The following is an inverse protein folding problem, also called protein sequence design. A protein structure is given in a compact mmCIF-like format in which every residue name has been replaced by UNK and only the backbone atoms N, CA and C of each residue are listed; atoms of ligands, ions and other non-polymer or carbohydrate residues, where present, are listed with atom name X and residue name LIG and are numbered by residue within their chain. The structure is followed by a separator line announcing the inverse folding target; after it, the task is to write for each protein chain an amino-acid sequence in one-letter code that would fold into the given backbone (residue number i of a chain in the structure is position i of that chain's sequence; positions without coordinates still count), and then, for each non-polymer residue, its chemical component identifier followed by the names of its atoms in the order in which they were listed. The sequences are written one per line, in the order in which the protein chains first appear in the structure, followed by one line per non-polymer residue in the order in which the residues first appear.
data_IF_559405414297
#
_entry.id   IF_559405414297
#
_cell.length_a   1.000
_cell.length_b   1.000
_cell.length_c   1.000
_cell.angle_alpha   90.00
_cell.angle_beta   90.00
_cell.angle_gamma   90.00
#
_symmetry.space_group_name_H-M   'P 1'
#
loop_
_entity.id
_entity.type
_entity.pdbx_description
1 polymer ?
#
# COMPACT_ATOMS: atom_id res chain seq x y z
N UNK A 1 4.80 4.06 7.80
CA UNK A 1 4.57 2.74 8.98
C UNK A 1 3.35 3.04 10.56
N UNK A 2 3.26 1.99 10.83
CA UNK A 2 2.04 2.20 11.80
C UNK A 2 2.16 0.53 12.93
N UNK A 3 3.26 1.35 14.14
CA UNK A 3 2.89 0.19 15.13
C UNK A 3 1.85 0.53 16.27
N UNK A 4 1.10 -0.38 16.77
CA UNK A 4 -0.45 -0.35 17.68
C UNK A 4 -0.99 -1.49 17.96
N UNK A 5 -1.14 -1.90 18.97
CA UNK A 5 -1.81 -2.96 19.55
C UNK A 5 -3.74 -3.33 18.46
N UNK A 6 -3.97 -2.04 17.45
CA UNK A 6 -4.98 -2.46 17.04
C UNK A 6 -6.14 -2.20 17.64
N UNK A 7 -6.01 -1.55 19.09
CA UNK A 7 -7.33 -1.03 19.78
C UNK A 7 -7.63 0.27 19.64
N UNK A 8 -7.88 -0.04 18.85
CA UNK A 8 -8.57 1.43 18.34
C UNK A 8 -10.27 2.13 19.05
N UNK A 9 -9.47 1.95 20.38
CA UNK A 9 -10.41 2.59 21.49
C UNK A 9 -10.80 4.36 22.42
N UNK A 10 -10.31 5.22 20.85
CA UNK A 10 -10.37 6.25 21.67
C UNK A 10 -10.58 7.04 20.01
N UNK A 11 -11.46 7.98 19.52
CA UNK A 11 -11.30 8.45 18.33
C UNK A 11 -12.37 7.85 17.37
N UNK A 12 -11.46 7.77 16.21
CA UNK A 12 -12.08 7.65 14.87
C UNK A 12 -11.94 5.46 14.83
N UNK A 13 -13.68 4.85 15.72
CA UNK A 13 -13.45 3.72 16.36
C UNK A 13 -13.63 2.39 14.46
N UNK A 14 -14.50 3.16 13.29
CA UNK A 14 -15.34 3.14 12.60
C UNK A 14 -14.18 2.72 11.79
N UNK A 15 -14.03 0.91 11.45
CA UNK A 15 -12.87 0.60 10.04
C UNK A 15 -12.82 1.29 8.84
N UNK A 16 -14.04 1.42 8.60
CA UNK A 16 -14.43 2.21 6.90
C UNK A 16 -13.93 3.16 7.14
N UNK A 17 -14.41 4.20 7.58
CA UNK A 17 -13.68 5.52 8.03
C UNK A 17 -11.75 5.72 8.15
N UNK A 18 -11.52 4.84 9.32
CA UNK A 18 -9.75 4.24 8.90
C UNK A 18 -9.52 4.33 7.57
N UNK A 19 -9.99 3.17 6.95
CA UNK A 19 -9.46 2.69 5.48
C UNK A 19 -9.76 4.05 4.91
N UNK A 20 -10.49 5.11 4.57
CA UNK A 20 -11.25 6.52 3.83
C UNK A 20 -9.87 7.30 4.36
N UNK A 21 -9.52 7.03 5.12
CA UNK A 21 -8.50 8.53 5.62
C UNK A 21 -7.33 8.07 5.06
N UNK A 22 -6.74 6.90 5.16
CA UNK A 22 -5.77 5.63 4.65
C UNK A 22 -5.86 5.72 3.11
N UNK A 23 -6.98 5.48 2.49
CA UNK A 23 -6.50 5.59 1.12
C UNK A 23 -6.77 7.19 0.77
N UNK A 24 -7.29 7.96 1.35
CA UNK A 24 -7.14 9.46 1.00
C UNK A 24 -5.40 9.50 1.32
N UNK A 25 -4.87 9.57 1.94
CA UNK A 25 -3.74 9.48 2.24
C UNK A 25 -2.24 8.80 1.62
N UNK A 26 -3.00 7.34 1.16
CA UNK A 26 -1.99 7.28 0.02
C UNK A 26 -2.30 7.83 -1.39
N UNK A 27 -3.51 8.12 -1.75
CA UNK A 27 -3.26 8.42 -2.91
C UNK A 27 -3.21 10.10 -2.91
N UNK A 28 -2.72 10.57 -2.24
CA UNK A 28 -2.59 12.30 -2.33
C UNK A 28 -1.30 12.36 -1.98
N UNK A 29 -0.70 12.10 -0.77
CA UNK A 29 0.65 12.21 -0.10
C UNK A 29 1.59 10.59 -1.12
N UNK A 30 1.07 9.55 -0.96
CA UNK A 30 1.97 8.77 -1.49
C UNK A 30 2.33 8.07 -0.22
N UNK A 31 1.64 8.20 0.94
CA UNK A 31 2.29 7.22 2.36
C UNK A 31 1.67 5.77 1.97
N UNK A 32 2.70 4.82 2.10
CA UNK A 32 2.34 3.80 2.84
C UNK A 32 2.53 3.36 4.03
N UNK A 33 1.25 2.43 4.68
CA UNK A 33 1.03 2.49 5.64
C UNK A 33 1.26 0.25 5.62
N UNK A 34 2.14 0.26 6.48
CA UNK A 34 2.74 -1.17 7.07
C UNK A 34 1.71 -1.37 8.50
N UNK A 35 1.17 -2.26 8.97
CA UNK A 35 0.70 -2.31 10.03
C UNK A 35 1.34 -3.84 11.08
N UNK A 36 1.45 -3.11 12.20
CA UNK A 36 2.14 -4.46 13.12
C UNK A 36 1.32 -4.72 14.31
N UNK A 37 0.78 -6.18 14.40
CA UNK A 37 -0.57 -6.53 15.86
C UNK A 37 1.03 -7.33 16.56
N UNK A 38 0.49 -6.51 18.00
CA UNK A 38 1.41 -7.58 18.84
C UNK A 38 0.43 -7.97 19.96
N UNK A 39 0.91 -9.23 20.31
CA UNK A 39 0.09 -9.96 21.32
C UNK A 39 -1.69 -10.79 20.42
N UNK A 40 -2.19 -11.10 21.85
CA UNK A 40 -3.08 -12.05 21.06
C UNK A 40 -4.78 -11.59 21.03
N UNK A 41 -4.50 -10.21 21.34
CA UNK A 41 -5.80 -9.56 21.77
C UNK A 41 -6.25 -8.20 20.57
N UNK A 42 -5.52 -8.30 19.76
CA UNK A 42 -5.84 -6.80 18.69
C UNK A 42 -6.57 -7.27 17.82
N UNK A 43 -6.88 -6.38 16.53
CA UNK A 43 -7.92 -6.79 15.91
C UNK A 43 -7.64 -6.98 14.46
N UNK A 44 -6.80 -8.42 14.11
CA UNK A 44 -6.47 -8.67 13.11
C UNK A 44 -7.13 -8.05 11.58
N UNK A 45 -8.39 -8.17 11.35
CA UNK A 45 -9.62 -7.53 10.86
C UNK A 45 -8.89 -6.39 10.24
N UNK A 46 -9.33 -5.40 11.06
CA UNK A 46 -8.57 -4.32 11.01
C UNK A 46 -7.23 -3.65 10.48
N UNK A 47 -6.51 -4.46 11.19
CA UNK A 47 -4.94 -4.29 10.53
C UNK A 47 -4.69 -4.76 9.51
N UNK A 48 -5.05 -5.59 9.06
CA UNK A 48 -4.91 -6.14 7.43
C UNK A 48 -5.58 -5.18 6.67
N UNK A 49 -6.59 -4.62 6.88
CA UNK A 49 -7.28 -4.29 6.02
C UNK A 49 -6.92 -2.88 5.82
N UNK A 50 -6.23 -2.03 7.12
CA UNK A 50 -5.20 -0.83 6.95
C UNK A 50 -4.54 -1.30 6.33
N UNK A 51 -3.08 -2.12 6.29
CA UNK A 51 -2.21 -2.65 5.57
C UNK A 51 -2.70 -2.69 4.38
N UNK A 52 -3.38 -3.42 3.32
CA UNK A 52 -3.64 -3.98 2.49
C UNK A 52 -4.23 -2.42 1.50
N UNK A 53 -5.31 -1.45 2.08
CA UNK A 53 -5.70 0.04 2.10
C UNK A 53 -4.62 1.15 1.80
N UNK A 54 -3.50 0.98 2.14
CA UNK A 54 -2.23 1.43 2.75
C UNK A 54 -0.85 1.31 1.89
N UNK A 55 -1.10 0.16 0.79
CA UNK A 55 -0.32 -0.45 -0.12
C UNK A 55 0.92 -0.67 0.75
N UNK A 56 0.67 -0.86 2.24
CA UNK A 56 1.87 -1.63 2.86
C UNK A 56 1.82 -3.11 3.65
N UNK A 57 2.56 -3.75 4.47
CA UNK A 57 2.47 -5.13 4.86
C UNK A 57 1.88 -5.06 6.22
N UNK A 58 1.50 -6.25 6.38
CA UNK A 58 0.78 -6.60 7.47
C UNK A 58 1.68 -7.57 8.17
N UNK A 59 2.24 -7.08 9.72
CA UNK A 59 2.76 -8.10 10.49
C UNK A 59 2.28 -8.87 11.74
N UNK A 60 2.18 -10.16 11.88
CA UNK A 60 2.02 -10.26 13.36
C UNK A 60 3.29 -10.53 14.40
N UNK A 61 2.97 -10.44 15.79
CA UNK A 61 4.46 -10.40 16.15
C UNK A 61 3.66 -11.15 17.88
N UNK A 62 4.34 -12.04 18.17
CA UNK A 62 3.67 -13.16 18.80
C UNK A 62 4.92 -12.69 20.27
N UNK A 63 5.94 -12.58 20.17
CA UNK A 63 6.99 -11.85 20.74
C UNK A 63 7.65 -10.85 20.35
N UNK A 64 7.58 -9.38 21.71
CA UNK A 64 8.15 -8.06 21.68
C UNK A 64 10.08 -8.39 21.56
N UNK A 65 10.45 -9.66 21.32
CA UNK A 65 12.06 -9.84 20.82
C UNK A 65 11.90 -9.93 19.39
N UNK A 66 11.00 -10.07 18.87
CA UNK A 66 11.01 -10.40 16.85
C UNK A 66 10.54 -8.74 16.21
N UNK A 67 10.12 -7.64 17.03
CA UNK A 67 9.94 -7.13 16.84
C UNK A 67 11.21 -5.80 15.59
N UNK A 68 12.21 -5.87 16.60
CA UNK A 68 13.40 -5.73 15.72
C UNK A 68 14.26 -5.94 14.42
N UNK A 69 13.96 -7.33 14.48
CA UNK A 69 13.99 -8.18 13.27
C UNK A 69 13.00 -8.22 11.90
N UNK A 70 11.84 -7.93 12.33
CA UNK A 70 10.25 -7.28 11.24
C UNK A 70 10.96 -6.18 11.26
N UNK A 71 11.05 -5.09 11.80
CA UNK A 71 11.52 -3.80 12.06
C UNK A 71 12.16 -3.72 11.17
N UNK A 72 13.76 -4.37 11.01
CA UNK A 72 14.91 -4.22 10.54
C UNK A 72 14.60 -4.59 8.87
N UNK A 73 13.69 -5.62 8.38
CA UNK A 73 12.93 -6.28 7.16
C UNK A 73 12.64 -5.55 6.98
N UNK A 74 11.70 -5.16 7.43
CA UNK A 74 10.31 -4.25 6.66
C UNK A 74 11.58 -2.61 6.31
N UNK A 75 12.25 -2.21 6.98
CA UNK A 75 13.47 -1.04 6.69
C UNK A 75 14.10 -1.43 5.33
N UNK A 76 14.68 -2.30 5.62
CA UNK A 76 15.70 -3.11 4.39
C UNK A 76 14.94 -3.01 2.94
N UNK A 77 13.24 -3.67 3.29
CA UNK A 77 12.46 -3.80 2.19
C UNK A 77 12.12 -2.56 1.85
N UNK A 78 12.07 -1.18 2.31
CA UNK A 78 11.96 0.25 2.30
C UNK A 78 13.03 0.34 1.81
N UNK A 79 14.00 0.51 2.14
CA UNK A 79 15.28 0.68 1.14
C UNK A 79 15.42 0.02 0.12
N UNK A 80 14.98 -0.77 -0.08
CA UNK A 80 14.96 -1.46 -1.89
C UNK A 80 13.97 -0.89 -2.65
N UNK A 81 12.95 -0.16 -2.23
CA UNK A 81 11.89 0.69 -2.53
C UNK A 81 13.22 1.88 -3.98
N UNK A 82 13.14 0.82 -5.19
CA UNK A 82 13.58 1.63 -6.55
C UNK A 82 13.32 2.95 -7.17
N UNK A 83 11.61 2.92 -7.07
CA UNK A 83 11.17 3.88 -7.34
C UNK A 83 9.82 4.35 -6.54
N UNK A 84 9.84 5.93 -6.03
CA UNK A 84 8.53 5.82 -5.11
C UNK A 84 7.52 6.54 -6.25
N UNK A 85 6.05 6.31 -6.04
CA UNK A 85 4.81 6.82 -7.00
C UNK A 85 5.44 6.90 -8.54
N UNK A 86 6.03 6.00 -9.16
CA UNK A 86 5.96 5.54 -10.69
C UNK A 86 4.98 5.63 -11.35
N UNK A 87 4.77 6.09 -12.42
CA UNK A 87 3.97 6.58 -13.29
C UNK A 87 3.86 5.56 -15.03
N UNK A 88 3.23 5.10 -15.20
CA UNK A 88 3.16 4.33 -16.48
C UNK A 88 2.81 5.81 -17.57
N UNK A 89 3.48 5.90 -18.47
CA UNK A 89 2.67 6.76 -19.63
C UNK A 89 2.92 6.08 -21.07
N UNK A 90 1.73 6.24 -21.43
CA UNK A 90 1.72 4.71 -22.88
C UNK A 90 1.16 5.90 -23.67
N UNK A 91 1.66 6.66 -25.13
CA UNK A 91 1.28 7.30 -25.84
C UNK A 91 0.44 6.19 -27.31
N UNK A 92 -0.98 6.41 -27.00
CA UNK A 92 -1.62 6.06 -28.02
C UNK A 92 -1.33 6.56 -29.50
N UNK A 93 -0.95 5.77 -30.63
CA UNK A 93 -0.66 6.01 -31.79
C UNK A 93 -2.39 6.68 -32.56
N UNK A 94 -2.41 6.86 -33.49
CA UNK A 94 -3.53 7.46 -34.04
C UNK A 94 -4.92 6.36 -34.45
N UNK A 95 -4.20 5.32 -34.79
CA UNK A 95 -4.78 4.53 -35.39
C UNK A 95 -5.49 2.68 -34.61
N UNK A 96 -4.37 3.57 -33.16
CA UNK A 96 -4.67 2.48 -31.98
C UNK A 96 -6.29 2.85 -30.87
N UNK A 97 -6.84 2.05 -30.72
CA UNK A 97 -7.50 2.50 -29.45
C UNK A 97 -7.49 1.45 -28.25
N UNK A 98 -7.36 2.09 -26.93
CA UNK A 98 -7.66 0.97 -26.05
C UNK A 98 -8.89 0.87 -25.48
N UNK A 99 -9.03 -0.47 -25.65
CA UNK A 99 -10.89 -1.52 -25.19
C UNK A 99 -10.58 -1.36 -23.92
N UNK A 100 -9.55 -1.74 -23.04
CA UNK A 100 -9.87 -2.41 -21.52
C UNK A 100 -7.96 -2.24 -21.34
N UNK A 101 -8.08 -2.12 -20.07
CA UNK A 101 -6.90 -1.53 -19.30
C UNK A 101 -6.99 -2.75 -18.26
N UNK A 102 -6.50 -3.19 -17.89
CA UNK A 102 -6.65 -4.90 -16.45
C UNK A 102 -5.67 -4.74 -15.49
N UNK A 103 -6.33 -4.77 -14.46
CA UNK A 103 -5.16 -4.79 -13.05
C UNK A 103 -5.03 -3.54 -12.38
N UNK A 104 -5.02 -2.43 -12.88
CA UNK A 104 -4.63 -1.66 -12.12
C UNK A 104 -5.45 -0.48 -12.49
N UNK A 105 -5.47 0.64 -11.78
CA UNK A 105 -6.34 1.92 -12.17
C UNK A 105 -5.60 2.45 -13.28
N UNK A 106 -6.32 3.60 -14.28
CA UNK A 106 -5.57 4.08 -15.10
C UNK A 106 -6.29 5.34 -15.40
N UNK A 107 -5.99 6.63 -16.12
CA UNK A 107 -6.90 7.87 -15.95
C UNK A 107 -6.12 7.74 -18.05
N UNK A 108 -6.98 8.34 -18.45
CA UNK A 108 -6.56 8.67 -20.00
C UNK A 108 -7.14 9.95 -20.26
N UNK A 109 -5.98 10.77 -20.87
CA UNK A 109 -6.32 12.06 -21.52
C UNK A 109 -5.85 12.53 -23.26
N UNK A 110 -7.00 12.54 -24.06
CA UNK A 110 -6.83 12.37 -25.12
C UNK A 110 -5.73 10.79 -25.41
N UNK A 111 -4.80 11.30 -26.05
CA UNK A 111 -4.02 10.05 -26.61
C UNK A 111 -2.66 9.59 -25.67
N UNK A 112 -3.02 9.84 -24.28
CA UNK A 112 -1.85 9.66 -23.48
C UNK A 112 -2.80 8.88 -22.17
N UNK A 113 -2.76 7.13 -22.18
CA UNK A 113 -3.11 6.50 -20.78
C UNK A 113 -1.76 6.57 -20.16
N UNK A 114 -2.36 7.12 -18.73
CA UNK A 114 -1.48 7.01 -17.17
C UNK A 114 -1.70 6.28 -16.26
N UNK A 115 -1.01 4.99 -16.10
CA UNK A 115 -0.79 4.05 -15.35
C UNK A 115 -0.54 4.41 -13.53
N UNK A 116 -1.30 4.62 -12.53
CA UNK A 116 -0.07 4.65 -11.42
C UNK A 116 0.45 3.38 -11.05
N UNK A 117 2.13 3.23 -11.22
CA UNK A 117 2.27 1.80 -10.39
C UNK A 117 2.45 1.87 -8.76
N UNK A 118 2.49 2.79 -8.51
CA UNK A 118 2.76 3.08 -6.92
C UNK A 118 4.54 2.87 -6.84
N UNK A 119 4.23 2.38 -5.46
CA UNK A 119 6.03 2.16 -5.41
C UNK A 119 6.81 0.73 -5.96
N UNK A 120 7.69 1.36 -6.25
CA UNK A 120 8.66 -0.33 -7.53
C UNK A 120 9.30 -0.75 -6.36
N UNK A 121 9.53 -2.03 -6.25
CA UNK A 121 10.33 -2.72 -4.75
C UNK A 121 11.47 -3.41 -6.38
N UNK A 122 13.11 -3.38 -5.65
CA UNK A 122 13.72 -4.21 -6.36
C UNK A 122 13.81 -5.37 -6.80
N UNK A 123 12.60 -6.23 -6.63
CA UNK A 123 12.59 -7.81 -7.02
C UNK A 123 11.10 -8.03 -7.38
N UNK A 124 10.22 -6.92 -7.84
CA UNK A 124 8.98 -7.14 -8.62
C UNK A 124 8.94 -7.04 -9.76
N UNK A 125 8.62 -8.46 -10.13
CA UNK A 125 8.61 -8.61 -11.41
C UNK A 125 6.87 -9.02 -11.37
N UNK A 126 6.12 -7.59 -12.10
CA UNK A 126 5.02 -7.39 -12.84
C UNK A 126 4.61 -8.20 -14.04
N UNK A 127 4.35 -9.87 -14.08
CA UNK A 127 3.98 -10.02 -15.07
C UNK A 127 2.74 -10.16 -15.98
N UNK A 128 2.75 -10.01 -17.03
CA UNK A 128 2.00 -9.82 -18.19
C UNK A 128 0.25 -10.99 -17.95
#
# INVERSE_FOLDING_TARGET
MLLSDGLANQGIVDPNQIQKIIRSKNNVEGISISTFGVGRDYNEDLMTSMAETGTGNYYFIDNAAEIAGIFKKELNNLSEVMAQNAELKITIPEYVNIDRVYGQPYDQQGRTLTIKLHDIFSQETKGA
#
